data_IF_695414334263
#
_entry.id   IF_695414334263
#
_cell.length_a   1.000
_cell.length_b   1.000
_cell.length_c   1.000
_cell.angle_alpha   90.00
_cell.angle_beta   90.00
_cell.angle_gamma   90.00
#
_symmetry.space_group_name_H-M   'P 1'
#
loop_
_entity.id
_entity.type
_entity.pdbx_description
1 polymer ?
#
# COMPACT_ATOMS: atom_id res chain seq x y z
N UNK A 1 32.83 14.39 1.78
CA UNK A 1 32.87 15.01 3.22
C UNK A 1 31.51 14.57 3.59
N UNK A 2 31.81 13.55 4.78
CA UNK A 2 30.88 12.68 5.54
C UNK A 2 30.12 13.39 6.26
N UNK A 3 28.74 14.53 6.44
CA UNK A 3 28.43 15.04 7.41
C UNK A 3 28.15 13.97 8.71
N UNK A 4 28.78 14.70 9.55
CA UNK A 4 28.48 14.31 10.71
C UNK A 4 26.94 14.44 11.58
N UNK A 5 26.56 13.34 12.04
CA UNK A 5 25.33 13.42 12.40
C UNK A 5 25.40 13.26 14.23
N UNK A 6 24.86 14.99 14.65
CA UNK A 6 25.28 14.84 16.19
C UNK A 6 24.57 13.87 17.07
N UNK A 7 24.34 13.42 17.75
CA UNK A 7 23.94 13.03 18.80
C UNK A 7 23.50 12.99 19.86
N UNK A 8 22.74 14.71 19.78
CA UNK A 8 22.43 15.22 21.34
C UNK A 8 21.43 15.01 22.28
N UNK A 9 21.34 14.94 23.33
CA UNK A 9 21.06 14.94 24.57
C UNK A 9 19.71 15.75 24.05
N UNK A 10 18.33 15.13 23.96
CA UNK A 10 17.60 14.02 24.47
C UNK A 10 16.95 12.89 22.82
N UNK A 11 17.79 13.60 22.14
CA UNK A 11 17.73 12.61 20.72
C UNK A 11 18.40 12.98 19.71
N UNK A 12 18.17 12.32 18.73
CA UNK A 12 18.75 12.71 17.18
C UNK A 12 17.71 13.61 16.28
N UNK A 13 18.16 14.56 15.98
CA UNK A 13 17.58 15.88 14.86
C UNK A 13 18.20 14.73 13.31
N UNK A 14 16.85 14.72 12.80
CA UNK A 14 17.01 14.55 11.23
C UNK A 14 17.04 15.69 10.48
N UNK A 15 17.04 15.65 9.02
CA UNK A 15 16.86 16.59 8.47
C UNK A 15 15.55 16.58 8.18
N UNK A 16 14.71 17.89 8.01
CA UNK A 16 13.25 18.01 7.90
C UNK A 16 13.43 19.29 6.85
N UNK A 17 12.20 19.15 6.69
CA UNK A 17 11.72 20.16 5.56
C UNK A 17 10.76 19.89 4.61
N UNK A 18 9.83 21.24 3.53
CA UNK A 18 8.59 20.35 3.32
C UNK A 18 8.65 19.21 1.99
N UNK A 19 7.66 19.34 1.22
CA UNK A 19 8.00 18.38 0.11
C UNK A 19 8.30 19.00 -0.81
N UNK A 20 8.49 20.15 -1.07
CA UNK A 20 9.10 21.10 -2.01
C UNK A 20 10.72 20.81 -2.17
N UNK A 21 11.24 21.01 -0.70
CA UNK A 21 12.70 20.79 -0.11
C UNK A 21 13.26 19.35 0.09
N UNK A 22 12.50 18.10 -0.94
CA UNK A 22 13.36 17.08 -0.70
C UNK A 22 14.42 17.15 -1.65
N UNK A 23 15.73 16.54 -1.47
CA UNK A 23 16.88 16.80 -2.07
C UNK A 23 17.00 16.00 -3.33
N UNK A 24 17.45 16.33 -4.47
CA UNK A 24 17.01 15.84 -5.95
C UNK A 24 17.88 14.54 -6.06
N UNK A 25 19.02 14.68 -5.01
CA UNK A 25 20.41 13.83 -4.71
C UNK A 25 20.69 12.77 -3.79
N UNK A 26 19.05 12.68 -3.61
CA UNK A 26 19.26 11.90 -2.23
C UNK A 26 19.23 10.47 -2.84
N UNK A 27 20.46 9.93 -2.09
CA UNK A 27 20.78 8.57 -2.15
C UNK A 27 19.88 7.60 -1.59
N UNK A 28 19.61 6.05 -2.28
CA UNK A 28 18.40 5.08 -1.68
C UNK A 28 19.21 4.75 -0.02
N UNK A 29 18.13 5.03 0.69
CA UNK A 29 18.43 4.57 2.07
C UNK A 29 17.85 6.02 3.11
N UNK A 30 18.21 7.75 2.13
CA UNK A 30 18.39 8.56 3.05
C UNK A 30 16.66 8.78 3.76
N UNK A 31 16.76 9.06 5.04
CA UNK A 31 15.40 9.63 5.56
C UNK A 31 15.36 11.11 5.87
N UNK A 32 14.01 11.56 6.22
CA UNK A 32 14.11 12.76 6.61
C UNK A 32 12.71 12.91 6.98
N UNK A 33 12.34 14.16 7.72
CA UNK A 33 10.90 14.10 8.35
C UNK A 33 10.25 15.42 7.13
N UNK A 34 9.06 15.03 6.85
CA UNK A 34 8.22 16.43 6.11
C UNK A 34 7.40 17.13 6.74
N UNK A 35 7.67 18.03 7.19
CA UNK A 35 7.01 19.38 8.16
C UNK A 35 5.76 19.31 6.98
N UNK A 36 5.31 19.06 5.63
CA UNK A 36 4.25 19.93 5.13
C UNK A 36 2.98 18.51 5.53
N UNK A 37 3.27 17.49 5.27
CA UNK A 37 2.58 15.93 5.63
C UNK A 37 2.80 15.42 6.71
N UNK A 38 3.82 16.19 7.97
CA UNK A 38 4.06 15.35 9.39
C UNK A 38 4.44 14.14 9.17
N UNK A 39 5.07 13.68 8.60
CA UNK A 39 5.49 12.11 8.40
C UNK A 39 7.14 11.59 8.15
N UNK A 40 8.13 10.82 8.99
CA UNK A 40 9.02 10.46 8.40
C UNK A 40 9.11 9.91 6.86
N UNK A 41 10.27 10.16 6.20
CA UNK A 41 9.77 10.02 4.80
C UNK A 41 11.53 9.04 4.63
N UNK A 42 11.40 7.85 3.77
CA UNK A 42 12.81 6.69 3.50
C UNK A 42 12.92 7.32 1.62
N UNK A 43 13.94 7.51 1.07
CA UNK A 43 14.15 7.47 -0.20
C UNK A 43 14.73 5.95 -0.64
N UNK A 44 13.75 5.65 -1.02
CA UNK A 44 13.73 4.00 -2.02
C UNK A 44 14.94 4.17 -3.20
N UNK A 45 15.21 5.24 -3.71
CA UNK A 45 16.24 5.38 -4.83
C UNK A 45 15.52 6.14 -6.11
N UNK A 46 14.10 5.91 -6.01
CA UNK A 46 13.13 6.60 -6.84
C UNK A 46 12.36 7.67 -6.50
N UNK A 47 11.63 7.60 -5.33
CA UNK A 47 11.07 8.33 -4.72
C UNK A 47 10.80 8.51 -3.08
N UNK A 48 10.64 9.40 -2.25
CA UNK A 48 10.11 9.84 -0.98
C UNK A 48 9.08 8.76 -0.23
N UNK A 49 9.05 7.95 0.30
CA UNK A 49 8.34 7.17 0.55
C UNK A 49 7.76 7.39 2.00
N UNK A 50 6.32 7.49 2.65
CA UNK A 50 6.35 7.68 4.13
C UNK A 50 6.92 6.14 5.00
N UNK A 51 7.10 6.73 6.03
CA UNK A 51 7.23 5.61 7.17
C UNK A 51 6.11 5.23 8.27
N UNK A 52 5.72 4.28 8.23
CA UNK A 52 4.67 4.00 9.07
C UNK A 52 3.21 4.45 8.89
N UNK A 53 3.00 5.10 7.80
CA UNK A 53 1.33 5.92 7.30
C UNK A 53 0.96 4.17 6.17
N UNK A 54 -0.26 4.34 6.48
CA UNK A 54 -0.78 3.18 5.56
C UNK A 54 -0.79 4.28 3.90
N UNK A 55 -0.61 3.56 2.53
CA UNK A 55 -0.17 4.50 1.37
C UNK A 55 -1.67 4.11 1.10
N UNK A 56 -2.86 5.10 1.33
CA UNK A 56 -3.88 5.43 0.86
C UNK A 56 -4.11 5.69 -0.27
N UNK A 57 -5.10 5.19 -1.37
CA UNK A 57 -5.14 5.70 -2.80
C UNK A 57 -6.65 5.71 -3.13
N UNK A 58 -7.59 6.48 -3.73
CA UNK A 58 -8.65 6.29 -4.56
C UNK A 58 -8.49 5.06 -6.42
N UNK A 59 -9.22 4.56 -6.11
CA UNK A 59 -8.71 3.75 -7.55
C UNK A 59 -10.05 3.21 -7.82
N UNK A 60 -10.62 3.69 -9.44
CA UNK A 60 -11.65 3.81 -9.84
C UNK A 60 -11.47 2.63 -11.57
N UNK A 61 -10.73 2.70 -11.79
CA UNK A 61 -9.88 1.52 -12.78
C UNK A 61 -9.14 0.57 -12.63
N UNK A 62 -8.79 -0.63 -13.51
CA UNK A 62 -7.48 -2.15 -13.27
C UNK A 62 -6.68 -1.49 -12.90
N UNK A 63 -6.30 -1.64 -12.29
CA UNK A 63 -4.89 -1.23 -10.94
C UNK A 63 -4.01 -2.48 -10.48
N UNK A 64 -2.51 -2.39 -10.27
CA UNK A 64 -1.98 -3.27 -9.97
C UNK A 64 -1.53 -3.04 -8.52
N UNK A 65 -1.42 -3.57 -7.44
CA UNK A 65 -1.71 -3.01 -5.87
C UNK A 65 -0.36 -3.94 -5.65
N UNK A 66 0.51 -2.45 -4.51
CA UNK A 66 1.30 -2.79 -3.90
C UNK A 66 1.19 -3.05 -2.51
N UNK A 67 2.19 -3.54 -1.84
CA UNK A 67 1.55 -4.25 -0.25
C UNK A 67 1.67 -3.07 0.80
N UNK A 68 0.84 -2.86 1.45
CA UNK A 68 1.03 -1.84 2.19
C UNK A 68 0.16 -1.05 2.05
N UNK A 69 -0.99 -1.01 1.11
CA UNK A 69 -1.82 -0.09 0.03
C UNK A 69 -2.87 -0.04 0.94
N UNK A 70 -3.07 0.94 0.92
CA UNK A 70 -5.11 0.85 1.27
C UNK A 70 -6.13 1.87 0.06
N UNK A 71 -6.76 0.60 0.18
CA UNK A 71 -7.69 1.07 -1.79
C UNK A 71 -8.80 1.41 -1.57
N UNK A 72 -9.21 2.43 -1.80
CA UNK A 72 -10.69 3.29 -1.57
C UNK A 72 -11.08 2.85 -2.90
N UNK A 73 -12.05 1.81 -3.28
CA UNK A 73 -12.71 1.34 -4.71
C UNK A 73 -13.87 2.04 -4.68
N UNK A 74 -13.55 2.70 -5.78
CA UNK A 74 -15.14 3.08 -6.59
C UNK A 74 -15.25 2.38 -7.92
N UNK A 75 -15.86 1.21 -7.69
CA UNK A 75 -16.91 0.77 -8.99
C UNK A 75 -17.87 1.29 -9.50
N UNK A 76 -18.39 2.68 -9.23
CA UNK A 76 -19.49 3.22 -9.63
C UNK A 76 -19.99 3.52 -11.35
N UNK A 77 -18.55 3.42 -11.94
CA UNK A 77 -18.25 3.47 -13.43
C UNK A 77 -18.08 1.63 -14.46
N UNK A 78 -18.60 1.08 -13.35
CA UNK A 78 -18.75 -0.23 -13.63
C UNK A 78 -17.36 -0.99 -12.88
N UNK A 79 -17.55 -2.91 -13.13
CA UNK A 79 -16.55 -3.50 -12.45
C UNK A 79 -15.49 -3.65 -13.13
N UNK A 80 -14.24 -3.67 -12.49
CA UNK A 80 -12.64 -3.95 -12.75
C UNK A 80 -12.04 -4.72 -11.88
N UNK A 81 -10.51 -5.28 -12.45
CA UNK A 81 -9.92 -5.80 -11.70
C UNK A 81 -8.74 -5.44 -11.05
N UNK A 82 -8.14 -5.05 -9.99
CA UNK A 82 -7.34 -4.99 -8.93
C UNK A 82 -6.26 -6.26 -8.89
N UNK A 83 -5.01 -6.16 -9.34
CA UNK A 83 -4.07 -7.10 -9.42
C UNK A 83 -3.80 -7.11 -7.76
N UNK A 84 -3.03 -8.58 -7.50
CA UNK A 84 -2.86 -8.20 -5.94
C UNK A 84 -0.82 -8.54 -6.31
N UNK A 85 -0.09 -8.23 -5.50
CA UNK A 85 1.40 -8.35 -5.81
C UNK A 85 1.87 -9.50 -6.56
N UNK A 86 2.14 -9.52 -6.99
CA UNK A 86 2.62 -11.20 -7.95
C UNK A 86 4.29 -12.04 -6.95
N UNK A 87 4.97 -11.11 -6.05
CA UNK A 87 6.40 -11.39 -5.39
C UNK A 87 5.90 -11.01 -4.35
N UNK A 88 5.05 -11.49 -3.29
CA UNK A 88 4.58 -10.71 -1.75
C UNK A 88 5.83 -11.92 -1.29
N UNK A 89 5.52 -11.08 0.16
CA UNK A 89 6.26 -11.57 1.19
C UNK A 89 5.64 -11.89 2.05
N UNK A 90 5.87 -12.96 2.97
CA UNK A 90 5.11 -12.96 3.78
C UNK A 90 4.84 -12.60 5.01
N UNK A 91 3.48 -12.00 5.37
CA UNK A 91 3.25 -10.95 6.12
C UNK A 91 2.70 -9.31 5.31
N UNK A 92 3.04 -9.68 3.66
CA UNK A 92 2.36 -8.44 3.19
C UNK A 92 0.51 -8.18 3.02
N UNK A 93 0.41 -6.89 3.14
CA UNK A 93 -1.51 -6.72 2.98
C UNK A 93 -1.23 -5.80 2.30
N UNK A 94 -2.61 -6.06 1.50
CA UNK A 94 -3.49 -4.70 0.77
C UNK A 94 -5.07 -4.84 1.57
N UNK A 95 -4.79 -3.93 1.86
CA UNK A 95 -6.27 -3.50 2.28
C UNK A 95 -7.72 -3.07 0.81
N UNK A 96 -8.53 -3.46 1.37
CA UNK A 96 -9.83 -2.98 0.27
C UNK A 96 -10.85 -2.24 1.12
N UNK A 97 -11.71 -1.03 0.20
CA UNK A 97 -12.92 -0.64 0.49
C UNK A 97 -13.75 0.07 0.15
N UNK A 98 -14.79 -0.62 -0.21
CA UNK A 98 -16.16 -0.37 -1.11
C UNK A 98 -16.44 1.23 -0.93
N UNK A 99 -15.59 1.83 -1.95
CA UNK A 99 -16.26 3.40 -1.34
C UNK A 99 -17.37 3.98 -1.58
N UNK A 100 -18.12 3.71 -2.58
CA UNK A 100 -19.59 3.54 -2.88
C UNK A 100 -20.86 2.87 -2.51
N UNK A 101 -20.82 1.55 -1.76
CA UNK A 101 -21.09 0.34 -1.76
C UNK A 101 -21.86 -0.06 -3.00
N UNK A 102 -21.11 -0.11 -3.98
CA UNK A 102 -21.48 -0.48 -5.53
C UNK A 102 -21.20 -1.49 -5.79
N UNK A 103 -19.82 -2.44 -4.99
CA UNK A 103 -19.74 -4.17 -5.23
C UNK A 103 -20.88 -4.74 -5.61
N UNK A 104 -21.90 -4.80 -4.86
CA UNK A 104 -22.97 -5.70 -5.55
C UNK A 104 -23.76 -5.56 -6.89
N UNK A 105 -23.49 -4.21 -7.15
CA UNK A 105 -23.79 -3.78 -8.53
C UNK A 105 -22.67 -3.99 -9.55
N UNK A 106 -21.92 -3.25 -9.62
CA UNK A 106 -20.40 -3.74 -10.03
C UNK A 106 -19.22 -4.20 -9.40
N UNK A 107 -18.80 -5.27 -9.75
CA UNK A 107 -18.08 -6.20 -8.69
C UNK A 107 -16.94 -5.63 -8.83
N UNK A 108 -16.13 -5.88 -7.85
CA UNK A 108 -14.58 -5.89 -7.83
C UNK A 108 -13.95 -7.15 -8.30
N UNK A 109 -13.18 -7.80 -8.65
CA UNK A 109 -12.26 -8.60 -9.40
C UNK A 109 -11.15 -8.59 -8.26
N UNK A 110 -10.83 -9.42 -7.52
CA UNK A 110 -9.54 -9.03 -6.84
C UNK A 110 -8.51 -10.40 -8.37
N UNK A 111 -7.52 -9.63 -8.59
CA UNK A 111 -6.99 -10.94 -9.41
C UNK A 111 -5.41 -11.17 -8.68
N UNK A 112 -5.51 -12.75 -8.55
CA UNK A 112 -4.03 -13.18 -7.51
C UNK A 112 -3.16 -13.10 -8.38
N UNK A 113 -3.13 -12.52 -9.59
CA UNK A 113 -1.40 -12.48 -10.17
C UNK A 113 -0.39 -13.86 -9.96
N UNK A 114 -0.96 -14.99 -10.17
CA UNK A 114 0.22 -16.09 -10.41
C UNK A 114 -0.14 -16.48 -8.70
N UNK A 115 -0.38 -15.89 -7.74
CA UNK A 115 -0.64 -16.57 -6.28
C UNK A 115 -2.05 -17.61 -6.16
N UNK A 116 -2.09 -18.23 -5.02
CA UNK A 116 -2.98 -18.39 -4.41
C UNK A 116 -4.08 -17.16 -3.50
N UNK A 117 -5.83 -17.31 -3.85
CA UNK A 117 -6.56 -16.74 -2.77
C UNK A 117 -7.30 -17.31 -1.78
N UNK A 118 -6.69 -17.70 -0.52
CA UNK A 118 -7.77 -18.54 0.34
C UNK A 118 -7.72 -20.02 -0.26
N UNK A 119 -6.17 -20.29 -0.90
CA UNK A 119 -6.11 -21.52 -1.05
C UNK A 119 -6.17 -21.63 -2.70
N UNK A 120 -7.01 -21.06 -3.17
CA UNK A 120 -7.80 -21.51 -4.49
C UNK A 120 -7.11 -20.86 -5.46
N UNK A 121 -6.51 -21.53 -6.44
CA UNK A 121 -6.15 -20.81 -7.78
C UNK A 121 -7.38 -20.12 -8.84
N UNK A 122 -8.16 -19.52 -8.39
CA UNK A 122 -8.94 -18.23 -9.14
C UNK A 122 -8.97 -17.45 -8.36
N UNK A 123 -9.26 -16.51 -9.06
CA UNK A 123 -9.12 -14.43 -8.97
C UNK A 123 -10.49 -14.57 -8.18
N UNK A 124 -10.52 -13.80 -6.83
CA UNK A 124 -11.21 -13.38 -6.46
C UNK A 124 -12.83 -12.31 -6.73
N UNK A 125 -14.17 -12.87 -6.65
CA UNK A 125 -15.06 -11.60 -7.01
C UNK A 125 -15.61 -11.47 -5.47
N UNK A 126 -15.81 -9.99 -5.29
CA UNK A 126 -15.99 -9.49 -4.70
C UNK A 126 -17.59 -8.62 -4.62
N UNK A 127 -18.74 -8.88 -4.50
CA UNK A 127 -20.15 -8.96 -4.91
C UNK A 127 -20.84 -8.48 -3.64
N UNK A 128 -20.15 -7.75 -2.40
CA UNK A 128 -21.29 -7.30 -1.14
C UNK A 128 -20.86 -6.00 -1.13
N UNK A 129 -22.52 -5.37 -1.06
CA UNK A 129 -21.98 -4.28 -0.93
C UNK A 129 -21.81 -2.98 0.68
N UNK A 130 -20.77 -2.63 0.73
CA UNK A 130 -19.47 -1.86 1.83
C UNK A 130 -18.71 -2.89 2.15
N UNK A 131 -18.30 -3.84 1.39
CA UNK A 131 -17.36 -4.38 1.86
C UNK A 131 -15.44 -3.94 2.11
N UNK A 132 -15.31 -4.43 3.54
CA UNK A 132 -13.71 -3.75 3.93
C UNK A 132 -13.04 -5.09 4.69
N UNK A 133 -12.38 -5.23 3.64
CA UNK A 133 -11.72 -6.32 3.94
C UNK A 133 -9.67 -6.37 3.66
N UNK A 134 -9.39 -6.69 4.67
CA UNK A 134 -7.21 -7.08 4.43
C UNK A 134 -7.49 -8.46 3.35
N UNK A 135 -6.32 -8.05 2.58
CA UNK A 135 -5.54 -9.83 2.36
C UNK A 135 -4.12 -9.58 2.91
N UNK A 136 -4.11 -10.48 3.18
CA UNK A 136 -2.58 -10.92 4.23
C UNK A 136 -1.84 -11.95 3.50
N UNK A 137 -0.84 -12.00 2.68
CA UNK A 137 -0.17 -13.25 2.13
C UNK A 137 0.29 -14.03 3.18
N UNK A 138 0.40 -15.45 3.17
CA UNK A 138 0.44 -16.70 4.01
C UNK A 138 1.63 -17.30 4.09
N UNK A 139 2.01 -16.98 2.35
CA UNK A 139 2.82 -18.19 1.88
C UNK A 139 2.43 -18.80 0.78
N UNK A 140 3.04 -19.23 -0.27
CA UNK A 140 2.73 -20.26 -1.84
C UNK A 140 1.75 -21.52 -1.12
N UNK A 141 1.48 -22.03 0.08
CA UNK A 141 0.82 -23.08 0.58
C UNK A 141 -1.02 -22.62 0.44
N UNK A 142 -0.78 -21.67 0.92
CA UNK A 142 -2.37 -21.19 1.09
C UNK A 142 -2.55 -19.44 0.39
N UNK A 143 -1.80 -18.98 0.22
CA UNK A 143 -1.41 -17.46 -0.63
C UNK A 143 -1.80 -16.67 -0.09
N UNK A 144 -2.91 -15.63 -0.54
CA UNK A 144 -3.53 -14.63 0.31
C UNK A 144 -4.36 -14.86 0.71
N UNK A 145 -4.84 -14.30 2.49
CA UNK A 145 -5.87 -14.92 2.93
C UNK A 145 -6.64 -13.59 3.58
N UNK A 146 -8.04 -14.23 3.64
CA UNK A 146 -8.34 -12.80 4.25
C UNK A 146 -8.37 -12.52 5.89
N UNK A 147 -8.58 -11.64 6.47
CA UNK A 147 -8.44 -10.80 7.29
C UNK A 147 -9.84 -9.97 7.77
N UNK A 148 -10.94 -10.64 8.19
CA UNK A 148 -11.98 -9.82 9.32
C UNK A 148 -11.51 -10.09 10.57
N UNK A 149 -11.35 -8.46 10.76
CA UNK A 149 -11.50 -8.40 12.34
C UNK A 149 -12.80 -8.31 13.23
#
# INVERSE_FOLDING_TARGET
MGRRISLGSPGLTIPFGNTAQRTADAGAGSIRFNTQINVLELYNGTAWLPVGVLNAKTVTTTYSAHSGEQLFVDTNGGGFTINLPGTPAVGDVVRFFDLRKTFDSNNLTVGRNGKLIQGDSADMTVNSEGAAFDLVYSGDSYGWRILTV
#
